data_IF_908749185581
#
_entry.id   IF_908749185581
#
_cell.length_a   1.000
_cell.length_b   1.000
_cell.length_c   1.000
_cell.angle_alpha   90.00
_cell.angle_beta   90.00
_cell.angle_gamma   90.00
#
_symmetry.space_group_name_H-M   'P 1'
#
loop_
_entity.id
_entity.type
_entity.pdbx_description
1 polymer ?
#
# COMPACT_ATOMS: atom_id res chain seq x y z
N UNK A 1 -27.03 29.35 59.83
CA UNK A 1 -26.48 29.67 58.68
C UNK A 1 -25.79 28.34 57.58
N UNK A 2 -26.20 28.07 56.99
CA UNK A 2 -25.46 27.22 55.34
C UNK A 2 -24.00 27.42 55.37
N UNK A 3 -23.30 25.92 55.50
CA UNK A 3 -22.36 25.88 54.72
C UNK A 3 -22.52 24.68 53.76
N UNK A 4 -21.99 24.91 52.42
CA UNK A 4 -22.43 24.77 51.00
C UNK A 4 -21.36 23.10 50.65
N UNK A 5 -22.00 22.31 49.98
CA UNK A 5 -21.21 20.92 49.77
C UNK A 5 -20.74 21.21 48.29
N UNK A 6 -19.15 21.24 48.34
CA UNK A 6 -18.93 21.42 47.46
C UNK A 6 -18.44 19.98 46.26
N UNK A 7 -19.33 20.34 45.19
CA UNK A 7 -19.57 18.73 44.10
C UNK A 7 -18.18 18.88 43.17
N UNK A 8 -17.11 18.01 43.67
CA UNK A 8 -16.58 17.85 43.13
C UNK A 8 -16.78 16.71 41.35
N UNK A 9 -16.83 17.49 40.44
CA UNK A 9 -16.79 17.17 39.10
C UNK A 9 -15.96 16.21 38.48
N UNK A 10 -15.56 14.85 38.40
CA UNK A 10 -14.25 14.39 37.33
C UNK A 10 -15.14 14.61 36.11
N UNK A 11 -14.13 15.86 35.79
CA UNK A 11 -14.36 15.72 33.82
C UNK A 11 -13.57 14.53 33.52
N UNK A 12 -14.01 13.57 33.04
CA UNK A 12 -13.59 12.89 32.17
C UNK A 12 -12.92 13.25 31.04
N UNK A 13 -11.98 13.40 30.36
CA UNK A 13 -10.90 13.70 29.70
C UNK A 13 -11.14 12.69 28.76
N UNK A 14 -11.97 12.11 27.60
CA UNK A 14 -11.86 11.06 26.89
C UNK A 14 -10.63 11.59 25.72
N UNK A 15 -9.69 10.90 26.58
CA UNK A 15 -8.56 10.98 25.41
C UNK A 15 -8.84 9.98 24.19
N UNK A 16 -9.53 10.37 22.98
CA UNK A 16 -9.83 10.07 21.89
C UNK A 16 -8.78 8.97 21.37
N UNK A 17 -8.31 8.05 21.41
CA UNK A 17 -7.07 7.38 20.88
C UNK A 17 -7.35 7.02 19.71
N UNK A 18 -7.03 7.87 18.66
CA UNK A 18 -6.73 7.47 17.06
C UNK A 18 -6.26 5.99 17.05
N UNK A 19 -6.85 5.00 16.35
CA UNK A 19 -5.56 3.79 15.93
C UNK A 19 -4.53 4.52 15.17
N UNK A 20 -3.70 3.47 15.55
CA UNK A 20 -2.44 3.56 15.28
C UNK A 20 -2.27 2.77 14.23
N UNK A 21 -2.16 3.20 13.00
CA UNK A 21 -2.21 3.26 11.78
C UNK A 21 -3.04 2.27 10.58
N UNK A 22 -3.93 3.19 10.07
CA UNK A 22 -4.51 2.77 8.94
C UNK A 22 -3.43 2.52 8.16
N UNK A 23 -4.21 1.96 7.56
CA UNK A 23 -3.39 1.02 5.82
C UNK A 23 -3.59 1.93 4.91
N UNK A 24 -2.78 2.40 3.82
CA UNK A 24 -2.94 3.07 2.65
C UNK A 24 -3.28 2.58 1.61
N UNK A 25 -4.46 2.99 0.73
CA UNK A 25 -5.18 1.68 0.07
C UNK A 25 -5.07 2.84 -1.50
N UNK A 26 -4.96 2.04 -2.01
CA UNK A 26 -4.72 2.87 -3.60
C UNK A 26 -5.06 1.90 -4.84
N UNK A 27 -5.88 2.47 -5.58
CA UNK A 27 -6.43 1.19 -7.17
C UNK A 27 -6.12 2.47 -8.07
N UNK A 28 -5.65 1.83 -9.24
CA UNK A 28 -5.74 2.29 -10.77
C UNK A 28 -5.58 1.19 -11.59
N UNK A 29 -5.13 1.11 -12.61
CA UNK A 29 -5.85 0.19 -13.74
C UNK A 29 -4.28 -0.18 -14.53
N UNK A 30 -3.99 -1.06 -14.73
CA UNK A 30 -2.87 -1.60 -16.05
C UNK A 30 -3.62 -1.93 -17.39
N UNK A 31 -3.28 -2.01 -18.43
CA UNK A 31 -3.05 -2.18 -19.50
C UNK A 31 -2.48 -3.36 -20.12
N UNK A 32 -3.27 -4.44 -20.50
CA UNK A 32 -2.86 -5.96 -21.02
C UNK A 32 -2.79 -5.89 -22.47
N UNK A 33 -3.14 -4.26 -23.30
CA UNK A 33 -3.01 -4.75 -24.65
C UNK A 33 -4.58 -4.81 -25.23
N UNK A 34 -5.63 -5.66 -24.44
CA UNK A 34 -7.04 -5.59 -24.78
C UNK A 34 -7.73 -5.07 -23.88
N UNK A 35 -7.15 -5.20 -22.51
CA UNK A 35 -8.30 -5.37 -21.28
C UNK A 35 -7.34 -4.39 -20.12
N UNK A 36 -8.32 -3.57 -19.91
CA UNK A 36 -8.00 -2.84 -18.77
C UNK A 36 -7.63 -3.69 -17.17
N UNK A 37 -6.83 -4.07 -16.59
CA UNK A 37 -6.89 -4.77 -15.57
C UNK A 37 -6.86 -4.11 -14.19
N UNK A 38 -7.59 -3.78 -13.22
CA UNK A 38 -7.83 -3.22 -11.73
C UNK A 38 -6.08 -3.87 -11.44
N UNK A 39 -5.92 -2.92 -10.41
CA UNK A 39 -4.40 -3.29 -9.70
C UNK A 39 -4.72 -2.31 -8.41
N UNK A 40 -4.89 -3.28 -7.42
CA UNK A 40 -5.28 -2.68 -5.80
C UNK A 40 -3.76 -3.26 -4.90
N UNK A 41 -3.77 -1.80 -4.13
CA UNK A 41 -2.19 -1.52 -4.11
C UNK A 41 -2.79 -1.46 -2.33
N UNK A 42 -2.20 -2.17 -1.00
CA UNK A 42 -2.42 -1.83 0.35
C UNK A 42 -0.99 -1.82 0.40
N UNK A 43 -0.83 -0.82 1.72
CA UNK A 43 0.59 -0.40 2.22
C UNK A 43 0.68 -0.03 3.21
N UNK A 44 1.46 -0.86 4.40
CA UNK A 44 1.17 -0.24 6.09
C UNK A 44 1.75 0.88 6.06
N UNK A 45 1.25 2.40 7.08
CA UNK A 45 1.88 3.21 7.54
C UNK A 45 3.24 3.29 7.72
N UNK A 46 3.52 2.22 8.39
CA UNK A 46 4.65 2.22 8.91
C UNK A 46 5.51 0.81 8.42
N UNK A 47 6.60 0.69 8.33
CA UNK A 47 7.17 -0.35 7.97
C UNK A 47 8.85 -0.20 8.08
N UNK A 48 9.59 -1.59 8.34
CA UNK A 48 11.08 -1.66 8.48
C UNK A 48 12.18 -2.50 7.23
N UNK A 49 13.28 -2.20 7.31
CA UNK A 49 13.51 -3.02 6.21
C UNK A 49 13.27 -4.57 6.80
N UNK A 50 12.79 -5.28 6.09
CA UNK A 50 13.33 -7.02 6.05
C UNK A 50 11.54 -7.07 6.79
N UNK A 51 10.40 -5.79 7.28
CA UNK A 51 9.14 -6.49 7.58
C UNK A 51 8.36 -6.77 6.32
N UNK A 52 7.37 -7.07 6.57
CA UNK A 52 5.93 -7.73 5.76
C UNK A 52 5.30 -6.09 5.87
N UNK A 53 5.17 -5.39 4.85
CA UNK A 53 4.22 -3.81 4.41
C UNK A 53 3.36 -4.22 3.58
N UNK A 54 2.77 -4.71 2.69
CA UNK A 54 1.53 -4.96 2.12
C UNK A 54 1.57 -5.98 1.24
N UNK A 55 0.47 -5.50 0.60
CA UNK A 55 0.10 -5.91 -1.04
C UNK A 55 -0.01 -6.16 -2.12
N UNK A 56 0.07 -6.62 -3.10
CA UNK A 56 -0.50 -5.87 -4.46
C UNK A 56 -1.33 -6.88 -4.97
N UNK A 57 -2.35 -6.61 -5.78
CA UNK A 57 -3.18 -7.49 -6.39
C UNK A 57 -3.41 -7.22 -7.70
N UNK A 58 -3.85 -7.66 -8.80
CA UNK A 58 -4.20 -7.76 -10.15
C UNK A 58 -5.54 -8.80 -10.05
N UNK A 59 -6.87 -7.86 -10.31
CA UNK A 59 -8.33 -8.43 -10.49
C UNK A 59 -8.53 -8.65 -11.66
N UNK A 60 -9.42 -9.35 -11.94
CA UNK A 60 -10.54 -9.58 -13.04
C UNK A 60 -9.73 -11.16 -13.62
N UNK A 61 -9.00 -10.73 -14.87
CA UNK A 61 -8.51 -11.78 -16.01
C UNK A 61 -7.25 -12.14 -15.21
N UNK A 62 -6.37 -11.60 -14.55
CA UNK A 62 -5.44 -12.06 -13.95
C UNK A 62 -5.53 -12.73 -12.68
N UNK A 63 -6.69 -12.17 -11.83
CA UNK A 63 -6.47 -13.30 -10.34
C UNK A 63 -5.20 -13.61 -9.47
N UNK A 64 -4.69 -12.62 -9.73
CA UNK A 64 -3.00 -12.94 -8.79
C UNK A 64 -2.85 -11.90 -7.70
N UNK A 65 -1.88 -11.96 -6.76
CA UNK A 65 -1.18 -11.18 -6.17
C UNK A 65 -0.33 -11.40 -5.46
N UNK A 66 0.59 -10.94 -4.67
CA UNK A 66 1.75 -10.48 -4.59
C UNK A 66 1.61 -10.38 -2.35
N UNK A 67 2.28 -10.87 -1.71
CA UNK A 67 2.60 -9.87 -0.18
C UNK A 67 3.72 -9.05 -0.65
N UNK A 68 3.86 -8.22 -0.26
CA UNK A 68 5.05 -6.94 -0.05
C UNK A 68 6.42 -7.16 1.02
N UNK A 69 7.31 -6.60 0.66
CA UNK A 69 7.98 -6.55 1.94
C UNK A 69 9.10 -5.49 1.80
N UNK A 70 8.93 -5.02 2.71
CA UNK A 70 9.74 -3.26 2.39
C UNK A 70 11.45 -3.45 2.62
N UNK A 71 12.43 -3.01 1.62
CA UNK A 71 13.32 -2.80 1.27
C UNK A 71 14.05 -1.90 2.19
N UNK A 72 13.65 -0.75 1.43
CA UNK A 72 14.34 0.66 1.41
C UNK A 72 13.41 1.69 0.80
N UNK A 73 13.99 2.89 1.14
CA UNK A 73 13.26 4.04 0.34
C UNK A 73 14.83 4.58 -0.04
N UNK A 74 15.06 5.44 -1.63
CA UNK A 74 16.10 5.88 -2.19
C UNK A 74 15.30 6.77 -3.50
N UNK A 75 16.01 8.00 -3.02
CA UNK A 75 15.17 9.13 -4.17
C UNK A 75 13.81 9.46 -3.72
N UNK A 76 13.12 9.08 -2.23
CA UNK A 76 11.83 9.02 -2.22
C UNK A 76 11.17 7.82 -3.19
N UNK A 77 11.48 7.10 -3.72
CA UNK A 77 11.21 5.81 -4.13
C UNK A 77 11.46 4.54 -2.91
N UNK A 78 9.90 3.84 -2.85
CA UNK A 78 9.83 2.88 -1.68
C UNK A 78 10.43 1.98 -2.62
N UNK A 79 11.05 0.76 -2.30
CA UNK A 79 11.28 -0.63 -2.61
C UNK A 79 10.65 -1.68 -1.92
N UNK A 80 10.37 -2.50 -2.67
CA UNK A 80 9.56 -4.07 -2.13
C UNK A 80 9.77 -5.02 -3.16
N UNK A 81 9.90 -5.95 -2.09
CA UNK A 81 10.19 -7.51 -2.58
C UNK A 81 8.55 -8.04 -3.03
N UNK A 82 8.52 -8.75 -3.84
CA UNK A 82 7.50 -9.76 -4.62
C UNK A 82 7.33 -10.52 -3.87
N UNK A 83 7.02 -11.00 -2.59
CA UNK A 83 6.51 -12.47 -1.96
C UNK A 83 5.56 -13.71 -2.70
N UNK A 84 6.15 -14.74 -2.66
CA UNK A 84 4.82 -15.71 -3.41
C UNK A 84 4.98 -16.50 -4.61
N UNK A 85 4.69 -17.19 -5.20
CA UNK A 85 4.51 -17.70 -6.49
C UNK A 85 3.25 -17.30 -7.01
N UNK A 86 3.73 -15.76 -7.89
CA UNK A 86 2.35 -15.76 -8.89
C UNK A 86 1.94 -16.53 -9.60
N UNK A 87 0.51 -16.81 -9.75
CA UNK A 87 -0.40 -17.50 -10.78
C UNK A 87 -0.43 -16.60 -11.80
N UNK A 88 -0.61 -18.27 -12.88
CA UNK A 88 -1.48 -17.00 -14.23
C UNK A 88 -0.42 -16.33 -15.02
N UNK A 89 -1.17 -15.18 -15.15
CA UNK A 89 -0.17 -14.23 -15.95
C UNK A 89 0.61 -13.37 -15.33
N UNK A 90 0.87 -13.60 -14.06
CA UNK A 90 1.42 -12.98 -12.86
C UNK A 90 2.82 -13.71 -12.55
N UNK A 91 2.77 -15.00 -12.95
CA UNK A 91 4.40 -16.39 -13.05
C UNK A 91 5.63 -15.03 -13.24
N UNK A 92 5.77 -14.49 -14.17
CA UNK A 92 6.86 -13.87 -14.74
C UNK A 92 7.34 -12.90 -13.32
N UNK A 93 5.83 -12.14 -12.61
CA UNK A 93 6.34 -11.32 -11.56
C UNK A 93 6.82 -12.15 -10.39
N UNK A 94 6.52 -13.45 -10.23
CA UNK A 94 7.06 -14.40 -9.01
C UNK A 94 8.66 -13.95 -8.73
N UNK A 95 8.77 -13.79 -7.69
CA UNK A 95 10.49 -13.12 -7.17
C UNK A 95 10.60 -11.67 -7.69
N UNK A 96 9.64 -11.02 -8.15
CA UNK A 96 9.85 -9.24 -8.61
C UNK A 96 10.40 -8.41 -7.39
N UNK A 97 10.03 -7.44 -8.13
CA UNK A 97 10.26 -6.32 -6.79
C UNK A 97 9.11 -5.16 -7.45
N UNK A 98 8.57 -4.10 -6.59
CA UNK A 98 8.01 -2.93 -6.86
C UNK A 98 8.62 -1.57 -6.45
N UNK A 99 8.73 -1.15 -7.04
CA UNK A 99 8.85 0.61 -7.03
C UNK A 99 7.81 1.29 -6.68
N UNK A 100 7.65 2.08 -6.01
CA UNK A 100 6.63 3.12 -5.30
C UNK A 100 6.62 4.61 -5.19
N UNK A 101 6.81 5.41 -6.21
CA UNK A 101 7.37 7.08 -6.13
C UNK A 101 6.03 7.69 -6.05
N UNK A 102 6.20 8.89 -6.03
CA UNK A 102 5.24 10.42 -5.91
C UNK A 102 4.84 10.27 -7.00
N UNK A 103 3.77 10.55 -7.61
CA UNK A 103 2.71 10.68 -8.94
C UNK A 103 2.21 12.17 -9.10
N UNK A 104 1.75 12.28 -10.21
CA UNK A 104 1.17 13.88 -10.62
C UNK A 104 -0.30 13.96 -10.07
N UNK A 105 -0.86 15.38 -9.48
CA UNK A 105 -1.81 15.07 -8.45
C UNK A 105 -2.27 14.71 -7.58
N UNK A 106 -0.94 14.22 -6.79
CA UNK A 106 -1.09 13.37 -5.81
C UNK A 106 -1.25 11.97 -5.54
N UNK A 107 -1.99 11.29 -6.97
CA UNK A 107 -1.05 10.33 -7.39
C UNK A 107 -0.05 9.56 -6.65
N UNK A 108 0.09 7.88 -6.89
CA UNK A 108 1.15 7.10 -6.51
C UNK A 108 1.42 6.09 -7.94
N UNK A 109 2.78 6.38 -8.17
CA UNK A 109 3.01 5.65 -9.34
C UNK A 109 4.02 4.57 -8.99
N UNK A 110 3.36 3.13 -9.50
CA UNK A 110 3.87 2.04 -9.27
C UNK A 110 5.19 1.33 -10.61
N UNK A 111 5.75 1.02 -10.08
CA UNK A 111 6.99 -0.02 -11.42
C UNK A 111 7.24 -0.81 -10.58
N UNK A 112 6.63 -1.93 -11.49
CA UNK A 112 6.67 -3.53 -11.20
C UNK A 112 7.42 -4.26 -12.38
N UNK A 113 8.84 -4.58 -11.32
CA UNK A 113 9.56 -5.17 -12.29
C UNK A 113 10.10 -6.78 -11.65
N UNK A 114 10.33 -7.68 -13.25
CA UNK A 114 10.38 -8.92 -12.67
C UNK A 114 11.95 -9.16 -12.48
N UNK A 115 12.75 -10.46 -11.66
CA UNK A 115 13.91 -10.09 -11.54
C UNK A 115 14.85 -10.23 -12.50
N UNK A 116 14.40 -10.76 -14.22
CA UNK A 116 15.59 -10.47 -15.02
C UNK A 116 15.46 -9.17 -15.83
N UNK A 117 14.25 -8.34 -15.75
CA UNK A 117 14.52 -7.15 -16.95
C UNK A 117 14.86 -5.81 -15.87
N UNK A 118 15.74 -5.42 -16.69
CA UNK A 118 16.37 -3.93 -15.77
C UNK A 118 15.15 -2.31 -16.04
N UNK A 119 14.19 -3.18 -17.03
CA UNK A 119 12.89 -2.07 -16.98
C UNK A 119 11.55 -2.19 -16.98
N UNK A 120 10.92 -1.42 -16.07
CA UNK A 120 9.71 -2.42 -15.59
C UNK A 120 8.67 -2.71 -16.54
N UNK A 121 7.92 -4.08 -15.95
CA UNK A 121 7.32 -5.19 -16.55
C UNK A 121 5.91 -3.93 -17.50
N UNK A 122 5.45 -3.54 -15.76
CA UNK A 122 4.38 -2.35 -15.40
C UNK A 122 4.54 -0.88 -14.86
N UNK A 123 4.12 -0.40 -15.58
CA UNK A 123 4.22 1.26 -14.64
C UNK A 123 2.50 1.69 -14.66
N UNK A 124 2.04 1.94 -13.53
CA UNK A 124 0.39 2.37 -12.98
C UNK A 124 0.28 3.55 -11.95
N UNK A 125 -0.14 4.42 -12.64
CA UNK A 125 -0.84 5.63 -11.77
C UNK A 125 -2.24 4.59 -10.74
N UNK A 126 -1.90 5.08 -9.78
CA UNK A 126 -2.58 4.71 -8.31
C UNK A 126 -3.51 5.97 -7.69
N UNK A 127 -4.48 5.70 -7.42
CA UNK A 127 -5.26 7.37 -6.58
C UNK A 127 -5.55 6.26 -5.34
N UNK A 128 -5.52 6.99 -4.42
CA UNK A 128 -5.82 6.96 -2.86
C UNK A 128 -7.13 6.60 -2.92
N UNK A 129 -8.24 5.46 -2.14
CA UNK A 129 -8.86 4.65 -1.87
C UNK A 129 -9.76 5.55 -0.73
N UNK A 130 -10.74 5.74 -0.53
CA UNK A 130 -11.56 6.05 1.08
C UNK A 130 -11.17 7.54 1.52
N UNK A 131 -10.80 8.62 0.50
CA UNK A 131 -10.62 10.26 1.06
C UNK A 131 -11.90 10.87 0.76
#
# INVERSE_FOLDING_TARGET
MRRTASIFGSVMLLAVILPANADEKFTGTVSDGNNDIPVALTIATTHQPGSAAGQIRFEDQWKCGFALQFSKTRDKVDIYSLQGAGSGRCVALASGYLHRGPGAGGSTVIQVFDRLHQAPVYTVDLVPTGK
#
